data_IF_831502440195
#
_entry.id   IF_831502440195
#
_cell.length_a   1.000
_cell.length_b   1.000
_cell.length_c   1.000
_cell.angle_alpha   90.00
_cell.angle_beta   90.00
_cell.angle_gamma   90.00
#
_symmetry.space_group_name_H-M   'P 1'
#
loop_
_entity.id
_entity.type
_entity.pdbx_description
1 polymer ?
#
# COMPACT_ATOMS: atom_id res chain seq x y z
N UNK A 1 3.42 -4.64 19.22
CA UNK A 1 4.85 -3.70 18.20
C UNK A 1 4.32 -3.61 16.68
N UNK A 2 4.08 -1.99 16.45
CA UNK A 2 4.01 -1.49 15.61
C UNK A 2 5.16 -1.93 14.68
N UNK A 3 5.39 -2.02 13.23
CA UNK A 3 6.56 -2.37 12.69
C UNK A 3 6.95 -0.85 11.76
N UNK A 4 8.33 -0.81 12.70
CA UNK A 4 9.56 0.75 12.27
C UNK A 4 9.34 0.39 10.75
N UNK A 5 8.56 1.11 9.96
CA UNK A 5 9.03 1.14 8.44
C UNK A 5 10.29 2.14 7.86
N UNK A 6 10.81 1.66 7.00
CA UNK A 6 11.71 2.60 6.70
C UNK A 6 11.59 2.77 5.12
N UNK A 7 12.38 3.55 4.40
CA UNK A 7 12.66 3.62 2.99
C UNK A 7 13.68 2.58 2.57
N UNK A 8 12.98 1.80 1.46
CA UNK A 8 13.74 1.16 0.81
C UNK A 8 13.08 -0.71 1.23
N UNK A 9 12.04 -0.09 2.55
CA UNK A 9 11.44 -1.84 2.66
C UNK A 9 10.58 -1.90 1.85
N UNK A 10 10.17 -2.96 1.37
CA UNK A 10 8.52 -4.05 0.44
C UNK A 10 7.90 -3.95 1.27
N UNK A 11 6.93 -3.53 0.90
CA UNK A 11 5.23 -3.95 1.97
C UNK A 11 4.17 -3.92 0.90
N UNK A 12 3.07 -4.44 1.71
CA UNK A 12 1.84 -5.14 1.23
C UNK A 12 0.83 -3.61 1.35
N UNK A 13 -0.14 -3.61 0.75
CA UNK A 13 -0.91 -2.50 1.01
C UNK A 13 -2.26 -2.81 0.83
N UNK A 14 -3.19 -2.62 1.64
CA UNK A 14 -4.54 -3.00 2.32
C UNK A 14 -5.56 -2.78 0.44
N UNK A 15 -6.35 -3.13 -0.26
CA UNK A 15 -7.27 -3.12 -1.19
C UNK A 15 -8.64 -2.25 -0.41
N UNK A 16 -8.93 -2.18 0.77
CA UNK A 16 -10.30 -2.01 1.58
C UNK A 16 -10.58 -0.98 1.04
N UNK A 17 -9.93 -0.23 0.88
CA UNK A 17 -10.40 1.49 0.63
C UNK A 17 -10.10 1.35 -1.23
N UNK A 18 -9.98 0.73 -1.61
CA UNK A 18 -9.74 0.78 -3.23
C UNK A 18 -11.07 0.39 -4.07
N UNK A 19 -11.98 1.35 -4.03
CA UNK A 19 -13.54 1.57 -4.31
C UNK A 19 -13.21 1.18 -5.87
N UNK A 20 -11.92 1.03 -6.67
CA UNK A 20 -12.12 0.99 -8.35
C UNK A 20 -11.43 -0.54 -9.13
N UNK A 21 -11.47 -1.62 -8.06
CA UNK A 21 -11.20 -2.67 -8.53
C UNK A 21 -12.02 -3.40 -8.90
N UNK A 22 -11.73 -4.12 -10.07
CA UNK A 22 -12.74 -5.08 -11.15
C UNK A 22 -12.82 -6.29 -9.81
N UNK A 23 -13.77 -7.06 -10.04
CA UNK A 23 -14.36 -8.29 -9.69
C UNK A 23 -15.53 -8.39 -8.42
N UNK A 24 -15.21 -9.23 -8.31
CA UNK A 24 -16.32 -9.77 -6.60
C UNK A 24 -15.48 -9.14 -5.61
N UNK A 25 -16.16 -8.29 -4.64
CA UNK A 25 -15.56 -8.24 -3.25
C UNK A 25 -14.84 -9.03 -2.63
N UNK A 26 -15.57 -10.48 -2.72
CA UNK A 26 -15.29 -11.87 -1.55
C UNK A 26 -13.44 -12.71 -2.45
N UNK A 27 -13.30 -12.11 -3.41
CA UNK A 27 -12.38 -12.63 -4.50
C UNK A 27 -11.11 -12.17 -4.78
N UNK A 28 -11.22 -10.78 -4.05
CA UNK A 28 -10.05 -10.02 -4.43
C UNK A 28 -9.44 -9.98 -3.27
N UNK A 29 -7.80 -10.19 -3.34
CA UNK A 29 -7.00 -10.16 -2.33
C UNK A 29 -7.10 -8.94 -1.41
N UNK A 30 -7.09 -9.25 0.04
CA UNK A 30 -6.97 -8.29 0.69
C UNK A 30 -6.02 -7.04 1.31
N UNK A 31 -4.62 -7.96 0.30
CA UNK A 31 -3.57 -6.62 -0.06
C UNK A 31 -3.07 -6.86 -1.35
N UNK A 32 -2.16 -5.97 -1.87
CA UNK A 32 -1.82 -5.96 -3.10
C UNK A 32 -0.14 -5.20 -2.41
N UNK A 33 1.28 -5.62 -3.87
CA UNK A 33 1.84 -5.58 -3.75
C UNK A 33 3.05 -6.65 -4.17
N UNK A 34 4.41 -6.78 -3.84
CA UNK A 34 5.10 -5.80 -2.91
C UNK A 34 5.44 -4.56 -3.65
N UNK A 35 5.31 -3.38 -2.69
CA UNK A 35 5.35 -1.97 -3.67
C UNK A 35 7.01 -1.37 -2.69
N UNK A 36 7.65 -0.78 -2.66
CA UNK A 36 8.96 -0.14 -2.48
C UNK A 36 8.44 1.45 -1.60
N UNK A 37 8.55 1.31 -0.36
CA UNK A 37 8.47 2.58 0.05
C UNK A 37 9.74 3.60 -0.08
N UNK A 38 9.00 4.59 -0.93
CA UNK A 38 9.97 5.46 -1.54
C UNK A 38 10.56 6.98 -0.40
N UNK A 39 9.23 7.23 0.26
CA UNK A 39 9.29 8.06 1.77
C UNK A 39 8.40 7.87 2.99
N UNK A 40 9.18 7.93 3.98
CA UNK A 40 8.19 8.20 4.99
C UNK A 40 7.14 9.75 4.92
N UNK A 41 6.59 9.75 4.78
CA UNK A 41 5.33 11.28 5.79
C UNK A 41 5.09 11.14 7.09
N UNK A 42 5.48 11.96 7.47
CA UNK A 42 5.17 12.24 9.40
C UNK A 42 5.06 10.87 9.74
N UNK A 43 4.54 10.66 10.34
CA UNK A 43 4.24 9.44 11.38
C UNK A 43 3.19 8.44 11.23
N UNK A 44 2.11 8.96 9.83
CA UNK A 44 1.52 8.18 9.69
C UNK A 44 1.06 8.16 7.87
N UNK A 45 1.94 8.10 7.29
CA UNK A 45 2.07 7.77 6.44
C UNK A 45 2.98 7.58 5.06
N UNK A 46 3.48 6.96 4.58
CA UNK A 46 4.21 6.12 3.41
C UNK A 46 4.08 6.64 1.84
N UNK A 47 4.67 6.67 1.31
CA UNK A 47 4.90 7.19 -0.18
C UNK A 47 5.35 5.72 -0.78
N UNK A 48 4.94 5.09 -1.38
CA UNK A 48 5.43 3.75 -2.58
C UNK A 48 5.84 3.95 -3.22
N UNK A 49 6.69 2.87 -4.56
CA UNK A 49 6.57 3.06 -5.49
C UNK A 49 5.51 1.90 -6.20
N UNK A 50 4.41 2.03 -6.77
CA UNK A 50 3.68 1.23 -7.41
C UNK A 50 3.88 1.05 -8.90
N UNK A 51 3.59 -0.54 -9.10
CA UNK A 51 3.80 -0.84 -10.23
C UNK A 51 2.74 -0.46 -11.24
N UNK A 52 3.20 -0.74 -12.59
CA UNK A 52 1.87 -0.07 -13.79
C UNK A 52 0.95 -0.49 -13.79
N UNK A 53 0.24 -1.75 -12.91
CA UNK A 53 -1.12 -2.28 -12.75
C UNK A 53 -1.89 -0.80 -11.85
N UNK A 54 -0.73 -0.42 -10.86
CA UNK A 54 -1.36 0.48 -9.86
C UNK A 54 -1.38 1.74 -9.91
N UNK A 55 -0.61 2.27 -11.38
CA UNK A 55 -0.04 3.60 -11.66
C UNK A 55 -1.42 4.82 -11.60
N UNK A 56 -2.17 4.63 -11.88
CA UNK A 56 -3.65 5.16 -11.16
C UNK A 56 -3.90 5.30 -9.96
N UNK A 57 -3.33 4.98 -9.20
CA UNK A 57 -3.92 5.10 -8.02
C UNK A 57 -2.55 6.01 -6.86
N UNK A 58 -3.34 6.62 -6.11
CA UNK A 58 -2.40 7.60 -5.14
C UNK A 58 -1.14 6.99 -4.18
N UNK A 59 -0.43 7.23 -4.70
CA UNK A 59 0.99 6.52 -4.14
C UNK A 59 0.92 6.06 -2.45
N UNK A 60 0.77 7.37 -1.94
CA UNK A 60 0.67 7.70 -0.71
C UNK A 60 -0.49 6.85 0.31
N UNK A 61 -0.27 6.09 1.47
CA UNK A 61 -0.82 5.45 2.23
C UNK A 61 -0.78 5.55 3.66
N UNK A 62 -1.92 5.40 4.43
CA UNK A 62 -2.05 5.51 6.05
C UNK A 62 -1.22 4.35 6.30
N UNK A 63 -0.45 4.25 7.47
CA UNK A 63 0.54 3.00 8.19
C UNK A 63 -0.42 1.84 8.60
N UNK A 64 -1.95 2.30 9.07
CA UNK A 64 -3.06 1.11 9.60
C UNK A 64 -3.18 0.29 7.92
N UNK A 65 -2.93 0.70 7.17
CA UNK A 65 -3.22 0.33 5.59
C UNK A 65 -1.57 -0.58 4.70
N UNK A 66 -0.87 -0.26 5.32
CA UNK A 66 0.41 -0.95 5.08
C UNK A 66 0.69 -2.36 6.06
N UNK A 67 1.21 -3.48 5.26
CA UNK A 67 1.69 -4.47 5.99
C UNK A 67 3.37 -4.63 5.74
N UNK A 68 4.43 -4.94 6.30
CA UNK A 68 5.17 -5.99 6.13
C UNK A 68 5.15 -6.84 4.94
#
# INVERSE_FOLDING_TARGET
MEPDFKEGDQVLVSTLNFNNLKGPKKMRDSLVGSFTIIKLIGKNAVEVKLTEEFSRKHPVFPLSLVKP
#
